data_IF_015238361104
#
_entry.id   IF_015238361104
#
_cell.length_a   1.000
_cell.length_b   1.000
_cell.length_c   1.000
_cell.angle_alpha   90.00
_cell.angle_beta   90.00
_cell.angle_gamma   90.00
#
_symmetry.space_group_name_H-M   'P 1'
#
loop_
_entity.id
_entity.type
_entity.pdbx_description
1 polymer ?
#
# COMPACT_ATOMS: atom_id res chain seq x y z
N UNK A 1 -17.87 17.04 -29.90
CA UNK A 1 -16.62 17.51 -30.13
C UNK A 1 -15.46 16.19 -29.37
N UNK A 2 -16.17 15.91 -28.40
CA UNK A 2 -15.02 14.88 -27.54
C UNK A 2 -15.49 13.37 -27.59
N UNK A 3 -16.96 13.40 -28.01
CA UNK A 3 -16.86 12.00 -29.28
C UNK A 3 -16.58 11.89 -30.38
N UNK A 4 -16.11 12.88 -31.21
CA UNK A 4 -15.20 12.60 -32.17
C UNK A 4 -13.85 12.39 -32.13
N UNK A 5 -13.45 12.95 -31.08
CA UNK A 5 -11.62 13.03 -30.49
C UNK A 5 -11.78 11.80 -30.27
N UNK A 6 -12.57 10.96 -29.64
CA UNK A 6 -12.49 10.12 -29.01
C UNK A 6 -12.87 8.68 -30.37
N UNK A 7 -13.30 8.74 -31.43
CA UNK A 7 -13.31 8.27 -32.19
C UNK A 7 -11.46 7.75 -33.16
N UNK A 8 -11.34 9.20 -33.30
CA UNK A 8 -9.66 9.13 -34.33
C UNK A 8 -8.30 9.22 -33.22
N UNK A 9 -8.33 8.53 -31.91
CA UNK A 9 -7.41 8.42 -30.72
C UNK A 9 -6.90 7.13 -31.54
N UNK A 10 -5.40 7.39 -31.77
CA UNK A 10 -4.57 5.99 -32.44
C UNK A 10 -4.81 4.75 -31.38
N UNK A 11 -4.69 3.57 -31.14
CA UNK A 11 -5.05 2.10 -30.58
C UNK A 11 -4.23 2.52 -29.21
N UNK A 12 -2.72 3.03 -29.44
CA UNK A 12 -2.31 3.04 -28.01
C UNK A 12 -2.48 4.61 -27.38
N UNK A 13 -2.89 5.18 -27.50
CA UNK A 13 -3.79 6.57 -26.90
C UNK A 13 -5.07 5.87 -25.84
N UNK A 14 -5.96 5.03 -26.49
CA UNK A 14 -6.62 4.11 -25.95
C UNK A 14 -6.09 3.70 -25.08
N UNK A 15 -5.27 3.01 -25.18
CA UNK A 15 -4.28 2.34 -23.70
C UNK A 15 -4.06 3.24 -22.33
N UNK A 16 -3.63 3.95 -22.84
CA UNK A 16 -3.20 5.14 -21.73
C UNK A 16 -4.28 5.65 -20.65
N UNK A 17 -6.01 6.39 -21.44
CA UNK A 17 -6.84 6.61 -21.16
C UNK A 17 -7.18 5.57 -20.19
N UNK A 18 -7.58 4.13 -21.24
CA UNK A 18 -7.94 3.42 -20.11
C UNK A 18 -7.23 2.95 -18.97
N UNK A 19 -5.70 3.02 -18.61
CA UNK A 19 -5.13 3.27 -17.84
C UNK A 19 -5.69 4.42 -16.69
N UNK A 20 -5.71 5.55 -16.90
CA UNK A 20 -6.03 6.61 -16.25
C UNK A 20 -7.19 6.65 -15.50
N UNK A 21 -8.29 6.65 -16.36
CA UNK A 21 -9.71 5.90 -15.84
C UNK A 21 -9.92 4.66 -14.87
N UNK A 22 -9.09 3.73 -15.61
CA UNK A 22 -9.28 2.46 -14.28
C UNK A 22 -8.67 2.61 -13.16
N UNK A 23 -7.36 3.13 -12.94
CA UNK A 23 -6.40 3.87 -12.26
C UNK A 23 -7.50 4.84 -11.39
N UNK A 24 -8.49 5.50 -11.61
CA UNK A 24 -9.23 6.35 -10.78
C UNK A 24 -10.41 5.26 -10.05
N UNK A 25 -10.94 4.60 -10.91
CA UNK A 25 -12.16 3.77 -10.52
C UNK A 25 -11.91 2.70 -9.38
N UNK A 26 -10.64 1.95 -9.52
CA UNK A 26 -10.08 1.07 -8.79
C UNK A 26 -9.86 1.90 -7.50
N UNK A 27 -9.04 3.08 -7.63
CA UNK A 27 -8.77 3.89 -6.15
C UNK A 27 -10.45 4.14 -5.63
N UNK A 28 -10.94 4.43 -6.09
CA UNK A 28 -12.55 4.62 -5.49
C UNK A 28 -13.46 3.55 -4.72
N UNK A 29 -12.53 2.22 -5.62
CA UNK A 29 -13.35 1.10 -5.13
C UNK A 29 -12.52 0.54 -3.75
N UNK A 30 -10.97 0.64 -4.22
CA UNK A 30 -10.53 0.50 -2.53
C UNK A 30 -10.76 1.60 -1.34
N UNK A 31 -11.41 2.80 -1.84
CA UNK A 31 -11.73 3.66 -0.64
C UNK A 31 -12.97 3.16 -0.19
N UNK A 32 -13.94 2.30 -0.86
CA UNK A 32 -15.37 2.22 -0.79
C UNK A 32 -15.07 0.79 -0.09
N UNK A 33 -14.29 -0.12 -0.15
CA UNK A 33 -14.02 -1.68 0.49
C UNK A 33 -13.40 -1.43 1.74
N UNK A 34 -12.40 0.12 1.63
CA UNK A 34 -11.95 0.17 2.98
C UNK A 34 -12.56 0.67 4.38
N UNK A 35 -13.74 1.94 3.49
CA UNK A 35 -14.89 1.99 4.73
C UNK A 35 -15.90 1.22 4.60
N UNK A 36 -16.35 0.07 3.88
CA UNK A 36 -16.92 -1.43 4.30
C UNK A 36 -16.28 -2.37 5.24
N UNK A 37 -15.45 -1.92 5.72
CA UNK A 37 -14.23 -2.99 6.00
C UNK A 37 -13.63 -4.29 5.78
N UNK A 38 -13.92 -4.68 4.16
CA UNK A 38 -12.82 -5.51 3.21
C UNK A 38 -11.94 -4.86 3.00
N UNK A 39 -10.89 -5.06 3.99
CA UNK A 39 -9.08 -4.47 3.85
C UNK A 39 -9.03 -4.78 2.85
N UNK A 40 -8.73 -6.60 2.53
CA UNK A 40 -8.17 -7.35 1.74
C UNK A 40 -8.18 -6.42 0.11
N UNK A 41 -9.75 -6.35 0.03
CA UNK A 41 -10.26 -6.29 -1.63
C UNK A 41 -9.47 -4.84 -1.34
N UNK A 42 -9.54 -3.99 -0.32
CA UNK A 42 -8.69 -2.79 -0.22
C UNK A 42 -7.84 -2.53 -0.67
N UNK A 43 -6.57 -3.46 -0.10
CA UNK A 43 -5.02 -3.60 -0.31
C UNK A 43 -5.15 -4.21 -1.80
N UNK A 44 -6.18 -5.10 -2.57
CA UNK A 44 -5.51 -5.95 -3.98
C UNK A 44 -6.04 -4.28 -4.65
N UNK A 45 -7.10 -3.88 -4.68
CA UNK A 45 -7.13 -2.46 -5.36
C UNK A 45 -6.08 -1.39 -5.41
N UNK A 46 -5.45 -0.91 -4.27
CA UNK A 46 -4.37 0.04 -4.15
C UNK A 46 -3.19 -1.30 -4.69
N UNK A 47 -3.16 -2.32 -4.82
CA UNK A 47 -1.64 -2.85 -5.17
C UNK A 47 -1.85 -2.29 -6.86
N UNK A 48 -2.63 -2.97 -7.39
CA UNK A 48 -3.17 -2.95 -9.00
C UNK A 48 -3.02 -1.57 -9.38
N UNK A 49 -3.49 -0.38 -8.60
CA UNK A 49 -3.49 0.78 -8.95
C UNK A 49 -1.90 1.27 -9.27
N UNK A 50 -1.34 1.15 -8.37
CA UNK A 50 -0.13 1.38 -8.00
C UNK A 50 0.78 0.67 -9.03
N UNK A 51 0.77 -0.65 -9.71
CA UNK A 51 1.11 -1.21 -11.34
C UNK A 51 0.55 -0.52 -12.69
N UNK A 52 -0.32 0.23 -12.38
CA UNK A 52 -1.15 1.01 -13.78
C UNK A 52 -0.38 2.07 -13.58
N UNK A 53 -0.38 2.68 -12.33
CA UNK A 53 0.04 4.04 -12.83
C UNK A 53 1.42 4.46 -11.65
N UNK A 54 2.56 4.37 -12.00
CA UNK A 54 3.73 4.90 -11.88
C UNK A 54 4.20 6.52 -12.33
N UNK A 55 4.25 7.15 -11.37
CA UNK A 55 4.39 6.88 -9.57
C UNK A 55 2.97 8.05 -9.03
N UNK A 56 2.78 6.82 -8.59
CA UNK A 56 1.09 7.72 -7.96
C UNK A 56 1.19 7.60 -6.31
N UNK A 57 1.89 8.56 -5.93
CA UNK A 57 1.35 9.01 -4.12
C UNK A 57 0.26 8.01 -3.20
N UNK A 58 -0.54 8.31 -3.88
CA UNK A 58 -1.77 8.61 -3.43
C UNK A 58 -2.21 6.53 -3.39
N UNK A 59 -1.84 6.37 -4.29
CA UNK A 59 -2.01 4.52 -4.18
C UNK A 59 -1.18 4.02 -2.99
N UNK A 60 0.27 4.37 -2.75
CA UNK A 60 0.58 3.90 -1.81
C UNK A 60 0.12 4.33 -0.30
N UNK A 61 -0.47 5.47 -0.30
CA UNK A 61 -1.01 6.07 1.23
C UNK A 61 -2.32 5.00 1.36
N UNK A 62 -2.96 4.70 0.38
CA UNK A 62 -4.39 3.83 0.12
C UNK A 62 -3.93 2.05 0.52
N UNK A 63 -2.63 1.97 0.37
CA UNK A 63 -1.96 0.62 0.28
C UNK A 63 -1.72 0.64 1.70
N UNK A 64 -0.77 1.48 2.34
CA UNK A 64 -0.73 1.78 3.90
C UNK A 64 -1.57 1.80 5.53
N UNK A 65 -2.98 1.97 4.25
CA UNK A 65 -4.18 2.60 4.94
C UNK A 65 -5.00 0.88 5.49
N UNK A 66 -4.75 -0.05 4.28
CA UNK A 66 -5.30 -0.74 4.21
C UNK A 66 -4.51 -2.36 4.71
N UNK A 67 -3.36 -1.78 4.98
CA UNK A 67 -2.04 -2.54 5.54
C UNK A 67 -2.29 -2.57 7.16
N UNK A 68 -2.38 -1.12 7.40
CA UNK A 68 -2.08 -1.00 8.66
C UNK A 68 -3.76 -1.73 9.51
N UNK A 69 -4.79 -1.85 8.95
CA UNK A 69 -5.91 -2.06 8.92
C UNK A 69 -6.30 -3.98 9.36
N UNK A 70 -4.76 -4.55 8.54
CA UNK A 70 -4.62 -6.20 8.47
C UNK A 70 -3.60 -6.32 9.33
N UNK A 71 -3.46 -5.26 10.39
CA UNK A 71 -2.19 -5.45 11.41
C UNK A 71 -0.54 -5.55 10.79
N UNK A 72 -0.62 -5.53 9.25
CA UNK A 72 0.64 -5.13 8.34
C UNK A 72 1.66 -4.29 9.08
N UNK A 73 1.99 -3.69 9.82
CA UNK A 73 2.86 -2.64 9.83
C UNK A 73 3.92 -2.59 9.43
N UNK A 74 4.77 -3.30 9.32
CA UNK A 74 6.25 -3.36 8.42
C UNK A 74 5.80 -2.72 6.91
N UNK A 75 4.72 -3.84 6.37
CA UNK A 75 4.80 -3.47 5.15
C UNK A 75 3.88 -2.04 4.68
N UNK A 76 3.25 -1.61 5.48
CA UNK A 76 2.69 -0.23 5.41
C UNK A 76 3.46 0.46 5.64
N UNK A 77 4.84 0.47 6.97
CA UNK A 77 5.79 1.29 6.35
C UNK A 77 6.37 1.50 5.42
N UNK A 78 6.81 0.42 4.57
CA UNK A 78 7.91 0.60 3.06
C UNK A 78 6.99 0.99 2.20
N UNK A 79 5.51 0.78 2.35
CA UNK A 79 4.77 1.66 1.63
C UNK A 79 4.72 2.78 1.71
N UNK A 80 4.27 3.84 2.68
CA UNK A 80 4.50 4.91 2.89
C UNK A 80 5.65 5.57 2.63
N UNK A 81 6.96 4.84 3.10
CA UNK A 81 8.42 5.64 2.47
C UNK A 81 8.76 5.20 1.19
N UNK A 82 8.16 4.54 0.35
CA UNK A 82 7.64 4.61 -1.14
C UNK A 82 6.59 6.12 -1.86
N UNK A 83 6.01 6.36 -0.99
CA UNK A 83 5.19 7.21 -1.42
C UNK A 83 5.57 8.52 -0.82
N UNK A 84 5.87 8.83 -0.06
CA UNK A 84 7.10 9.45 0.64
C UNK A 84 8.21 10.33 -0.43
N UNK A 85 8.82 8.92 -1.20
CA UNK A 85 10.06 9.47 -2.06
C UNK A 85 9.31 9.78 -3.25
N UNK A 86 8.46 9.64 -3.44
CA UNK A 86 7.55 10.41 -5.14
C UNK A 86 6.78 11.80 -4.44
N UNK A 87 6.15 11.73 -3.04
CA UNK A 87 5.62 13.47 -2.30
C UNK A 87 6.50 13.47 -0.97
N UNK A 88 7.87 13.91 -0.98
CA UNK A 88 8.61 14.17 -0.01
C UNK A 88 7.79 15.14 1.61
N UNK A 89 6.62 16.09 0.63
CA UNK A 89 6.35 17.17 1.64
C UNK A 89 5.16 16.87 1.62
N UNK A 90 4.55 15.45 1.94
CA UNK A 90 3.08 15.25 1.89
C UNK A 90 2.97 15.40 3.56
N UNK A 91 2.44 16.36 4.32
CA UNK A 91 1.87 15.83 5.50
C UNK A 91 1.25 15.02 6.17
N UNK A 92 -0.03 14.66 5.83
CA UNK A 92 -0.64 12.98 5.96
C UNK A 92 0.08 11.88 5.70
N UNK A 93 0.77 11.76 4.84
CA UNK A 93 1.99 10.33 4.78
C UNK A 93 2.82 10.53 5.99
N UNK A 94 3.80 12.15 5.91
CA UNK A 94 4.29 11.80 7.45
C UNK A 94 3.76 11.42 8.63
N UNK A 95 2.78 11.79 8.99
CA UNK A 95 1.99 11.44 9.91
C UNK A 95 1.48 9.95 10.28
N UNK A 96 1.05 9.50 9.01
CA UNK A 96 0.84 7.89 9.27
C UNK A 96 2.24 7.38 9.27
N UNK A 97 3.29 7.49 8.67
CA UNK A 97 4.43 7.07 8.97
C UNK A 97 4.94 6.90 10.18
N UNK A 98 4.46 8.06 11.46
CA UNK A 98 4.52 8.06 12.75
C UNK A 98 3.69 7.07 13.86
N UNK A 99 2.23 7.30 13.00
CA UNK A 99 1.37 6.52 13.34
C UNK A 99 2.10 4.72 13.24
N UNK A 100 2.53 4.65 12.36
CA UNK A 100 3.10 2.91 12.07
C UNK A 100 4.22 2.71 13.28
N UNK A 101 5.13 3.76 12.99
CA UNK A 101 6.38 3.59 13.89
C UNK A 101 6.09 3.22 15.01
N UNK A 102 5.04 4.20 16.05
CA UNK A 102 4.44 4.02 17.83
C UNK A 102 3.63 2.69 17.36
N UNK A 103 3.31 2.05 16.62
CA UNK A 103 2.77 0.42 16.54
C UNK A 103 3.66 -0.49 16.49
N UNK A 104 4.85 -0.44 15.53
CA UNK A 104 6.02 -1.20 15.21
C UNK A 104 6.58 -1.37 16.72
N UNK A 105 7.40 -0.34 17.42
CA UNK A 105 7.44 -0.38 18.47
C UNK A 105 7.44 -1.19 20.05
N UNK A 106 6.62 -1.26 19.71
CA UNK A 106 6.10 -2.47 21.12
C UNK A 106 5.63 -4.12 20.63
N UNK A 107 6.08 -4.28 19.31
CA UNK A 107 5.88 -5.34 18.62
C UNK A 107 6.97 -5.81 18.88
N UNK A 108 7.89 -5.18 18.09
CA UNK A 108 9.53 -5.99 18.19
C UNK A 108 9.99 -6.43 19.39
N UNK A 109 9.77 -5.99 20.28
CA UNK A 109 10.11 -6.59 21.77
C UNK A 109 9.74 -7.61 22.23
N UNK A 110 8.34 -7.77 22.02
CA UNK A 110 7.65 -9.45 22.19
C UNK A 110 8.32 -10.63 21.29
N UNK A 111 8.14 -10.01 19.74
CA UNK A 111 8.83 -11.01 18.81
C UNK A 111 10.57 -11.28 19.47
N UNK A 112 11.25 -10.02 19.69
CA UNK A 112 12.87 -10.45 20.72
C UNK A 112 12.73 -11.47 21.56
N UNK A 113 11.81 -11.37 22.46
CA UNK A 113 11.80 -12.23 23.76
C UNK A 113 11.54 -13.24 23.70
N UNK A 114 10.65 -14.06 22.02
CA UNK A 114 10.15 -15.42 21.86
C UNK A 114 11.17 -16.10 21.56
N UNK A 115 12.30 -15.65 20.57
CA UNK A 115 13.45 -15.95 20.03
C UNK A 115 14.13 -16.51 20.84
N UNK A 116 14.66 -15.72 21.69
CA UNK A 116 15.36 -15.94 22.78
C UNK A 116 15.45 -17.15 23.69
N UNK A 117 13.88 -17.43 23.77
CA UNK A 117 13.65 -19.18 24.43
C UNK A 117 13.86 -19.86 23.84
N UNK A 118 13.99 -20.38 22.08
CA UNK A 118 13.37 -21.09 21.16
C UNK A 118 14.77 -22.12 20.98
N UNK A 119 16.09 -21.31 21.24
CA UNK A 119 17.47 -21.92 20.84
C UNK A 119 17.76 -23.10 21.31
N UNK A 120 17.70 -23.87 20.39
CA UNK A 120 17.97 -25.45 20.72
C UNK A 120 19.31 -26.16 21.42
N UNK A 121 19.19 -26.73 22.33
CA UNK A 121 20.52 -26.49 23.64
C UNK A 121 21.53 -27.86 22.54
N UNK A 122 22.65 -27.94 22.00
CA UNK A 122 23.29 -28.45 21.47
C UNK A 122 23.01 -29.90 22.28
N UNK A 123 23.06 -31.05 21.38
CA UNK A 123 22.76 -32.29 22.11
C UNK A 123 24.24 -32.73 22.31
N UNK A 124 24.86 -33.31 23.76
CA UNK A 124 26.05 -33.36 23.79
C UNK A 124 26.28 -35.41 23.23
N UNK A 125 27.11 -35.60 22.45
CA UNK A 125 27.51 -36.81 22.00
C UNK A 125 28.72 -37.33 22.46
N UNK A 126 28.14 -38.25 23.15
CA UNK A 126 29.05 -39.19 24.35
C UNK A 126 30.16 -40.20 23.13
#
# INVERSE_FOLDING_TARGET
MAASIAVQRPPWEAQQLMREELSMILSNRSAAFYEAGDFVSALVDAETVIQLKRPWSKGHFRKARALMKLDRYQEAKNAIQLGLSFEPNNPEMSQMLADIDARIAPSSEKTASLEKSSSPQPIPVS
#
